data_IF_648459523277
#
_entry.id   IF_648459523277
#
_cell.length_a   1.000
_cell.length_b   1.000
_cell.length_c   1.000
_cell.angle_alpha   90.00
_cell.angle_beta   90.00
_cell.angle_gamma   90.00
#
_symmetry.space_group_name_H-M   'P 1'
#
loop_
_entity.id
_entity.type
_entity.pdbx_description
1 polymer ?
#
# COMPACT_ATOMS: atom_id res chain seq x y z
N UNK A 1 -4.02 -10.60 -0.28
CA UNK A 1 -2.25 -10.96 -0.04
C UNK A 1 -1.80 -11.14 1.61
N UNK A 2 -3.03 -10.28 2.08
CA UNK A 2 -3.03 -10.41 3.30
C UNK A 2 -2.76 -11.50 4.55
N UNK A 3 -3.95 -12.35 4.03
CA UNK A 3 -4.22 -13.51 4.38
C UNK A 3 -2.98 -14.32 3.77
N UNK A 4 -2.35 -14.26 3.58
CA UNK A 4 -1.50 -15.43 2.31
C UNK A 4 -0.20 -15.02 3.49
N UNK A 5 0.10 -13.69 3.54
CA UNK A 5 1.00 -13.16 5.03
C UNK A 5 0.64 -13.35 6.21
N UNK A 6 -0.24 -13.70 6.26
CA UNK A 6 -0.56 -14.43 8.34
C UNK A 6 -0.36 -16.13 8.03
N UNK A 7 -0.22 -16.46 6.69
CA UNK A 7 0.17 -18.19 6.76
C UNK A 7 1.34 -18.16 6.90
N UNK A 8 2.15 -17.22 6.32
CA UNK A 8 3.49 -17.17 6.25
C UNK A 8 4.36 -16.81 7.23
N UNK A 9 3.48 -16.07 8.43
CA UNK A 9 4.68 -15.59 9.66
C UNK A 9 3.86 -15.55 10.43
N UNK A 10 3.83 -15.69 12.00
CA UNK A 10 3.28 -15.10 13.33
C UNK A 10 3.43 -13.77 13.66
N UNK A 11 4.97 -13.29 13.21
CA UNK A 11 5.22 -11.81 13.90
C UNK A 11 4.56 -10.82 13.12
N UNK A 12 4.18 -9.54 14.01
CA UNK A 12 3.02 -8.71 13.15
C UNK A 12 3.86 -8.02 12.14
N UNK A 13 5.15 -7.76 12.35
CA UNK A 13 6.26 -6.93 11.86
C UNK A 13 6.31 -7.80 10.29
N UNK A 14 6.70 -9.06 10.51
CA UNK A 14 7.22 -9.77 9.60
C UNK A 14 6.14 -10.49 8.74
N UNK A 15 4.67 -10.34 9.29
CA UNK A 15 3.87 -10.43 8.14
C UNK A 15 3.77 -9.21 7.59
N UNK A 16 3.29 -8.04 7.97
CA UNK A 16 3.03 -6.76 6.94
C UNK A 16 4.60 -7.00 6.15
N UNK A 17 5.71 -7.23 6.52
CA UNK A 17 7.25 -6.84 5.43
C UNK A 17 6.71 -8.48 4.50
N UNK A 18 5.81 -9.57 4.89
CA UNK A 18 5.60 -10.51 3.62
C UNK A 18 4.66 -9.96 2.87
N UNK A 19 3.69 -9.19 3.62
CA UNK A 19 2.46 -8.73 2.60
C UNK A 19 3.04 -7.85 1.52
N UNK A 20 3.88 -6.66 1.86
CA UNK A 20 4.43 -5.86 1.25
C UNK A 20 5.38 -6.51 -0.10
N UNK A 21 5.96 -7.39 0.85
CA UNK A 21 7.06 -8.17 -0.41
C UNK A 21 6.36 -9.26 -1.86
N UNK A 22 4.79 -9.60 -1.31
CA UNK A 22 3.95 -10.20 -2.25
C UNK A 22 3.28 -8.90 -3.05
N UNK A 23 3.18 -7.73 -2.63
CA UNK A 23 2.92 -6.55 -3.75
C UNK A 23 3.99 -6.64 -4.66
N UNK A 24 5.41 -6.15 -4.16
CA UNK A 24 6.46 -5.71 -4.95
C UNK A 24 6.23 -6.87 -6.33
N UNK A 25 6.28 -8.59 -5.17
CA UNK A 25 6.45 -9.32 -6.69
C UNK A 25 5.38 -9.11 -7.48
N UNK A 26 3.98 -8.57 -7.27
CA UNK A 26 3.33 -9.00 -8.03
C UNK A 26 3.61 -8.03 -9.56
N UNK A 27 4.14 -7.01 -8.76
CA UNK A 27 4.20 -5.46 -10.13
C UNK A 27 5.60 -6.10 -10.73
N UNK A 28 6.69 -6.99 -10.20
CA UNK A 28 7.70 -7.15 -10.61
C UNK A 28 7.57 -7.99 -11.87
N UNK A 29 6.08 -9.21 -11.75
CA UNK A 29 5.64 -10.17 -12.96
C UNK A 29 5.31 -9.50 -13.72
N UNK A 30 5.28 -7.86 -14.24
CA UNK A 30 4.16 -7.03 -15.03
C UNK A 30 5.11 -6.75 -16.39
N UNK A 31 4.79 -7.23 -17.53
CA UNK A 31 5.82 -7.16 -18.39
C UNK A 31 5.35 -5.38 -18.76
N UNK A 32 4.11 -4.59 -18.59
CA UNK A 32 3.67 -4.13 -19.43
C UNK A 32 3.48 -3.07 -17.78
N UNK A 33 3.38 -1.90 -18.32
CA UNK A 33 2.58 -0.55 -17.24
C UNK A 33 1.41 -1.22 -16.35
N UNK A 34 1.65 -1.17 -15.18
CA UNK A 34 -0.34 -1.00 -14.66
C UNK A 34 -0.77 -0.23 -14.91
N UNK A 35 -2.19 -0.63 -15.70
CA UNK A 35 -3.28 0.26 -16.24
C UNK A 35 -4.01 1.39 -15.04
N UNK A 36 -3.04 1.53 -13.84
CA UNK A 36 -3.51 2.50 -13.02
C UNK A 36 -4.74 2.23 -12.02
N UNK A 37 -4.73 2.76 -10.91
CA UNK A 37 -5.57 2.28 -9.95
C UNK A 37 -6.97 2.68 -10.11
N UNK A 38 -8.28 2.40 -10.71
CA UNK A 38 -9.77 2.17 -11.04
C UNK A 38 -10.19 3.69 -10.55
N UNK A 39 -10.02 3.55 -9.11
CA UNK A 39 -10.50 4.60 -8.19
C UNK A 39 -10.18 5.91 -8.33
N UNK A 40 -8.67 6.14 -8.81
CA UNK A 40 -8.17 7.29 -9.09
C UNK A 40 -9.14 7.84 -10.63
N UNK A 41 -9.48 7.15 -11.22
CA UNK A 41 -10.24 7.12 -12.85
C UNK A 41 -11.73 7.92 -12.09
N UNK A 42 -11.82 7.08 -11.37
CA UNK A 42 -13.33 7.81 -10.93
C UNK A 42 -13.34 9.05 -10.13
N UNK A 43 -11.97 9.31 -9.46
CA UNK A 43 -12.25 10.75 -8.77
C UNK A 43 -11.46 11.57 -10.02
N UNK A 44 -10.68 11.71 -10.65
CA UNK A 44 -10.46 12.21 -11.80
C UNK A 44 -12.08 12.88 -12.52
N UNK A 45 -12.38 11.95 -12.97
CA UNK A 45 -13.79 12.33 -13.83
C UNK A 45 -14.97 12.07 -13.10
N UNK A 46 -14.99 12.81 -11.91
CA UNK A 46 -15.96 12.26 -10.90
C UNK A 46 -17.42 13.42 -11.50
N UNK A 47 -17.16 13.99 -12.75
CA UNK A 47 -18.77 15.02 -13.20
C UNK A 47 -19.33 14.40 -13.79
N UNK A 48 -18.84 12.92 -14.34
CA UNK A 48 -19.51 11.80 -15.02
C UNK A 48 -20.06 10.45 -14.18
N UNK A 49 -19.98 10.62 -12.51
CA UNK A 49 -20.35 9.22 -12.44
C UNK A 49 -21.33 10.10 -10.87
N UNK A 50 -22.38 8.99 -10.24
CA UNK A 50 -23.25 9.74 -9.65
C UNK A 50 -22.86 9.56 -7.87
N UNK A 51 -23.04 10.58 -6.95
CA UNK A 51 -23.11 10.01 -5.53
C UNK A 51 -22.61 9.10 -4.88
N UNK A 52 -23.46 7.81 -5.27
CA UNK A 52 -23.64 6.77 -5.03
C UNK A 52 -22.17 5.86 -4.91
N UNK A 53 -22.02 6.35 -6.89
CA UNK A 53 -20.86 5.66 -7.27
C UNK A 53 -19.21 6.24 -6.55
N UNK A 54 -19.38 7.57 -6.26
CA UNK A 54 -18.25 8.31 -5.62
C UNK A 54 -18.13 7.81 -3.79
N UNK A 55 -19.19 7.31 -3.65
CA UNK A 55 -19.73 6.96 -1.98
C UNK A 55 -18.77 5.81 -1.76
N UNK A 56 -18.87 4.75 -3.01
CA UNK A 56 -18.33 2.92 -3.29
C UNK A 56 -16.59 3.92 -3.06
N UNK A 57 -16.33 4.50 -4.00
CA UNK A 57 -15.25 5.23 -3.92
C UNK A 57 -14.19 5.71 -2.42
N UNK A 58 -14.89 6.52 -1.85
CA UNK A 58 -14.90 6.66 -0.18
C UNK A 58 -14.83 5.67 0.33
N UNK A 59 -15.96 4.70 0.60
CA UNK A 59 -16.03 3.79 1.38
C UNK A 59 -14.52 2.74 1.50
N UNK A 60 -14.10 2.57 -0.11
CA UNK A 60 -13.16 1.57 -0.32
C UNK A 60 -12.10 1.73 0.16
N UNK A 61 -11.71 3.55 -0.14
CA UNK A 61 -10.41 3.42 0.67
C UNK A 61 -10.22 3.89 1.94
N UNK A 62 -11.40 4.59 2.81
CA UNK A 62 -11.39 3.94 4.51
C UNK A 62 -11.30 2.59 4.44
N UNK A 63 -11.60 1.45 3.62
CA UNK A 63 -11.69 0.15 4.05
C UNK A 63 -10.62 -0.38 3.96
N UNK A 64 -9.65 0.32 2.85
CA UNK A 64 -8.18 0.18 2.80
C UNK A 64 -7.63 0.40 4.32
N UNK A 65 -7.20 1.91 4.36
CA UNK A 65 -6.95 2.46 5.69
C UNK A 65 -6.75 1.75 6.76
N UNK A 66 -8.22 1.50 7.22
CA UNK A 66 -8.86 1.13 8.36
C UNK A 66 -7.93 -0.61 8.56
N UNK A 67 -8.22 -1.12 7.17
CA UNK A 67 -7.44 -2.61 7.77
C UNK A 67 -5.45 -2.37 8.12
N UNK A 68 -5.50 -1.55 7.09
CA UNK A 68 -3.39 -1.39 7.06
C UNK A 68 -3.45 -1.19 8.27
N UNK A 69 -4.00 0.19 8.74
CA UNK A 69 -3.55 0.45 10.39
C UNK A 69 -3.87 -0.07 11.37
N UNK A 70 -4.76 -1.16 11.11
CA UNK A 70 -5.29 -2.05 11.87
C UNK A 70 -3.57 -3.20 12.53
N UNK A 71 -3.34 -3.57 11.03
CA UNK A 71 -2.03 -4.34 11.09
C UNK A 71 -0.87 -3.56 11.50
N UNK A 72 -0.94 -2.17 11.44
CA UNK A 72 0.13 -1.51 11.54
C UNK A 72 0.56 -1.08 13.19
N UNK A 73 -1.03 -1.15 14.04
CA UNK A 73 -1.21 -1.10 15.01
C UNK A 73 -1.03 -2.61 15.88
N UNK A 74 -1.22 -3.23 15.35
CA UNK A 74 -0.53 -4.36 15.85
C UNK A 74 0.95 -4.99 15.99
N UNK A 75 1.53 -4.17 15.18
CA UNK A 75 3.03 -3.63 14.56
C UNK A 75 3.74 -3.54 16.23
N UNK A 76 3.16 -2.07 16.33
CA UNK A 76 3.51 -1.06 16.94
C UNK A 76 3.58 -1.81 18.49
N UNK A 77 2.41 -2.04 18.53
CA UNK A 77 2.12 -3.31 20.21
C UNK A 77 3.14 -3.75 20.62
N UNK A 78 3.99 -4.36 19.41
CA UNK A 78 5.23 -5.70 19.86
C UNK A 78 6.30 -5.00 19.53
N UNK A 79 6.65 -3.82 18.54
CA UNK A 79 7.48 -3.22 17.80
C UNK A 79 7.42 -1.89 17.94
N UNK A 80 7.68 -1.20 18.43
CA UNK A 80 7.13 0.20 18.83
C UNK A 80 8.14 1.01 17.94
N UNK A 81 7.56 2.15 17.25
CA UNK A 81 8.42 2.59 15.91
C UNK A 81 9.63 3.44 16.89
N UNK A 82 10.41 3.48 15.69
CA UNK A 82 11.46 4.53 16.05
C UNK A 82 11.68 6.34 15.73
N UNK A 83 10.41 6.52 15.36
CA UNK A 83 10.40 7.98 15.30
C UNK A 83 8.86 8.08 15.74
N UNK A 84 8.36 9.39 16.24
CA UNK A 84 6.53 9.83 16.12
C UNK A 84 6.31 9.23 14.98
N UNK A 85 5.19 8.78 14.82
CA UNK A 85 4.47 7.91 13.40
C UNK A 85 3.03 8.24 13.62
N UNK A 86 2.40 8.64 12.82
CA UNK A 86 0.64 8.46 12.90
C UNK A 86 0.40 7.16 11.97
N UNK A 87 0.18 6.60 12.46
CA UNK A 87 -0.61 5.09 11.68
C UNK A 87 -1.48 5.27 10.88
N UNK A 88 -2.45 5.94 10.95
CA UNK A 88 -3.63 5.96 10.11
C UNK A 88 -2.97 7.11 8.85
N UNK A 89 -1.85 7.90 8.41
CA UNK A 89 -1.77 8.36 7.68
C UNK A 89 -0.30 7.52 7.14
N UNK A 90 0.88 6.51 7.64
CA UNK A 90 1.29 5.49 7.45
C UNK A 90 0.57 4.38 6.47
N UNK A 91 -0.93 4.19 6.74
CA UNK A 91 -1.43 3.46 6.51
C UNK A 91 -1.87 3.85 5.04
N UNK A 92 -2.60 4.70 5.00
CA UNK A 92 -2.74 5.92 3.72
C UNK A 92 -1.57 6.15 2.48
N UNK A 93 -0.32 6.04 3.50
CA UNK A 93 0.96 5.99 2.23
C UNK A 93 1.15 4.63 1.79
N UNK A 94 0.44 3.76 2.04
CA UNK A 94 1.25 2.44 1.42
C UNK A 94 -0.19 2.79 -0.34
N UNK A 95 -1.36 3.11 -0.26
CA UNK A 95 -1.97 3.60 -1.51
C UNK A 95 -0.90 4.85 -2.23
N UNK A 96 -0.64 5.90 -1.58
CA UNK A 96 0.16 7.46 -2.20
C UNK A 96 1.01 6.60 -2.64
N UNK A 97 2.03 5.73 -2.44
CA UNK A 97 3.13 5.21 -3.40
C UNK A 97 2.67 4.56 -4.26
N UNK A 98 1.88 3.40 -4.06
CA UNK A 98 0.92 3.08 -5.35
C UNK A 98 0.85 4.22 -6.18
N UNK A 99 -0.10 5.01 -6.27
CA UNK A 99 -1.01 5.81 -6.86
C UNK A 99 -0.11 6.66 -7.85
N UNK A 100 0.83 7.12 -7.04
CA UNK A 100 2.31 7.93 -7.85
C UNK A 100 3.06 7.04 -8.61
N UNK A 101 3.82 5.83 -7.87
CA UNK A 101 4.26 4.57 -9.07
C UNK A 101 3.16 4.63 -10.24
N UNK A 102 2.40 4.49 -10.33
CA UNK A 102 0.94 4.42 -11.32
C UNK A 102 1.48 5.51 -12.74
N UNK A 103 1.76 6.47 -11.68
CA UNK A 103 1.35 7.66 -12.61
C UNK A 103 3.28 7.88 -13.49
N UNK A 104 4.22 7.84 -12.60
CA UNK A 104 5.66 7.71 -12.98
C UNK A 104 6.03 6.70 -14.06
N UNK A 105 5.51 5.28 -13.67
CA UNK A 105 5.52 4.06 -14.23
C UNK A 105 4.86 4.17 -16.07
N UNK A 106 3.59 4.46 -15.95
CA UNK A 106 3.18 4.82 -17.07
C UNK A 106 3.89 6.17 -18.24
N UNK A 107 4.34 7.02 -17.58
CA UNK A 107 4.33 8.49 -17.70
C UNK A 107 6.24 8.15 -18.56
N UNK A 108 6.46 7.36 -17.92
CA UNK A 108 8.30 7.39 -18.07
C UNK A 108 8.33 5.84 -18.99
N UNK A 109 7.11 5.03 -19.38
CA UNK A 109 7.24 3.28 -19.59
C UNK A 109 8.27 2.63 -19.30
N UNK A 110 8.41 2.80 -17.69
CA UNK A 110 9.09 1.62 -17.16
C UNK A 110 8.58 1.24 -16.00
N UNK A 111 7.74 -0.43 -16.33
CA UNK A 111 6.75 -0.72 -15.62
C UNK A 111 7.58 -1.26 -13.91
N UNK A 112 8.82 -1.52 -14.00
CA UNK A 112 9.65 -1.65 -12.94
C UNK A 112 9.62 -0.84 -11.76
N UNK A 113 8.82 0.45 -12.06
CA UNK A 113 8.87 1.70 -10.83
C UNK A 113 8.13 1.23 -9.99
N UNK A 114 7.16 1.15 -10.11
CA UNK A 114 5.81 0.39 -9.30
C UNK A 114 6.35 -0.69 -8.15
N UNK A 115 7.08 -1.98 -8.50
CA UNK A 115 7.74 -2.63 -7.75
C UNK A 115 8.87 -1.72 -7.04
N UNK A 116 9.85 -0.88 -7.66
CA UNK A 116 10.98 -0.47 -6.86
C UNK A 116 10.62 0.75 -5.68
N UNK A 117 8.95 1.53 -6.01
CA UNK A 117 8.41 2.14 -5.12
C UNK A 117 8.07 1.08 -3.53
N UNK A 118 7.67 0.29 -3.98
CA UNK A 118 6.89 -0.44 -2.51
C UNK A 118 7.99 -1.38 -1.86
N UNK A 119 9.42 -1.91 -3.00
CA UNK A 119 10.46 -1.92 -1.94
C UNK A 119 11.06 -1.41 -1.11
N UNK A 120 10.89 0.69 -1.47
CA UNK A 120 11.21 1.65 -0.87
C UNK A 120 10.44 1.69 0.46
N UNK A 121 8.96 1.11 -0.22
CA UNK A 121 8.60 1.35 1.32
C UNK A 121 8.33 0.15 2.17
N UNK A 122 8.67 -0.69 1.65
CA UNK A 122 8.59 -2.46 2.74
C UNK A 122 10.26 -1.48 3.43
N UNK A 123 11.28 -0.99 3.01
CA UNK A 123 12.44 -0.40 3.97
C UNK A 123 12.38 0.01 4.92
N UNK A 124 11.26 1.21 4.36
CA UNK A 124 11.00 2.45 5.45
C UNK A 124 10.02 1.53 6.27
N UNK A 125 9.41 0.99 6.22
CA UNK A 125 8.60 0.26 7.29
C UNK A 125 9.66 -0.77 8.10
N UNK A 126 10.09 -1.72 7.58
CA UNK A 126 11.51 -2.33 8.15
C UNK A 126 12.03 -1.57 9.25
N UNK A 127 12.90 -0.23 8.42
CA UNK A 127 13.97 0.93 9.55
C UNK A 127 12.91 1.26 10.38
N UNK A 128 11.81 1.50 10.18
CA UNK A 128 10.87 2.19 11.06
C UNK A 128 10.44 1.11 12.38
N UNK A 129 10.47 -0.11 12.34
CA UNK A 129 9.82 -0.98 13.17
C UNK A 129 11.10 -2.07 13.66
N UNK A 130 12.24 -2.10 13.04
CA UNK A 130 13.15 -2.87 13.27
C UNK A 130 13.97 -2.80 14.56
N UNK A 131 13.87 -3.97 15.08
CA UNK A 131 15.00 -4.02 15.89
C UNK A 131 16.51 -3.08 15.28
N UNK A 132 17.22 -2.94 17.06
CA UNK A 132 18.73 -2.35 16.88
C UNK A 132 19.33 -4.19 16.49
#
# INVERSE_FOLDING_TARGET
>A
MMNRAETLARDPLQRLLVFLGLYQEMFEELSEHYPGCLMASYVYESGLFSDRTMGIVDHTMRTWRKRLEGHLVEVAERHPPRLDVDLESLADAFTVVGEGAFIVSRTLKEPEVTAAQYRHFRNYVELLFGGA
#
